data_IF_653259616797
#
_entry.id   IF_653259616797
#
_cell.length_a   1.000
_cell.length_b   1.000
_cell.length_c   1.000
_cell.angle_alpha   90.00
_cell.angle_beta   90.00
_cell.angle_gamma   90.00
#
_symmetry.space_group_name_H-M   'P 1'
#
loop_
_entity.id
_entity.type
_entity.pdbx_description
1 polymer ?
#
# COMPACT_ATOMS: atom_id res chain seq x y z
N UNK A 1 18.49 -6.09 -9.54
CA UNK A 1 18.57 -7.12 -8.32
C UNK A 1 18.33 -8.66 -8.70
N UNK A 2 18.14 -9.70 -8.11
CA UNK A 2 18.45 -10.92 -8.65
C UNK A 2 17.17 -11.62 -8.11
N UNK A 3 15.87 -12.62 -8.97
CA UNK A 3 14.87 -13.15 -8.19
C UNK A 3 15.00 -14.15 -8.71
N UNK A 4 14.49 -15.53 -8.01
CA UNK A 4 14.65 -16.74 -8.80
C UNK A 4 15.81 -17.18 -9.79
N UNK A 5 16.77 -16.71 -9.55
CA UNK A 5 18.16 -17.47 -10.37
C UNK A 5 17.84 -16.02 -11.57
N UNK A 6 17.25 -14.66 -11.95
CA UNK A 6 17.25 -14.50 -12.87
C UNK A 6 17.73 -13.24 -12.65
N UNK A 7 18.35 -12.08 -13.72
CA UNK A 7 18.69 -11.12 -13.50
C UNK A 7 17.58 -10.01 -13.73
N UNK A 8 17.02 -9.39 -12.78
CA UNK A 8 16.14 -8.62 -13.48
C UNK A 8 16.76 -6.77 -13.37
N UNK A 9 16.32 -5.99 -14.36
CA UNK A 9 16.87 -4.46 -14.55
C UNK A 9 15.25 -3.98 -13.88
N UNK A 10 15.71 -2.87 -13.31
CA UNK A 10 14.51 -1.83 -13.02
C UNK A 10 14.52 -0.83 -13.32
N UNK A 11 13.88 -0.12 -14.18
CA UNK A 11 14.42 1.27 -14.43
C UNK A 11 13.11 2.24 -13.87
N UNK A 12 12.82 3.54 -12.89
CA UNK A 12 12.44 4.33 -12.50
C UNK A 12 12.38 5.31 -13.53
N UNK A 13 11.19 5.51 -14.08
CA UNK A 13 10.90 6.75 -15.25
C UNK A 13 10.21 7.84 -14.51
N UNK A 14 10.59 8.93 -13.98
CA UNK A 14 9.71 10.45 -13.77
C UNK A 14 9.30 11.36 -14.63
N UNK A 15 8.06 11.30 -14.14
CA UNK A 15 7.26 12.62 -15.65
C UNK A 15 6.55 13.80 -14.39
N UNK A 16 7.23 13.85 -13.11
CA UNK A 16 6.67 15.26 -12.60
C UNK A 16 5.32 15.10 -12.26
N UNK A 17 4.15 14.02 -12.85
CA UNK A 17 3.34 14.12 -12.24
C UNK A 17 1.99 14.69 -13.81
N UNK A 18 3.26 14.53 -14.99
CA UNK A 18 2.68 15.09 -16.48
C UNK A 18 1.99 13.21 -17.19
N UNK A 19 0.82 13.49 -17.18
CA UNK A 19 0.19 12.31 -17.13
C UNK A 19 0.31 11.80 -18.73
N UNK A 20 0.95 12.89 -19.46
CA UNK A 20 0.81 12.99 -21.74
C UNK A 20 2.46 12.58 -21.64
N UNK A 21 3.12 13.20 -21.09
CA UNK A 21 4.19 12.71 -20.43
C UNK A 21 4.31 10.72 -20.59
N UNK A 22 3.80 10.51 -19.34
CA UNK A 22 3.90 9.51 -18.86
C UNK A 22 3.57 8.24 -20.15
N UNK A 23 2.24 8.71 -20.53
CA UNK A 23 1.48 8.07 -21.63
C UNK A 23 2.68 8.22 -23.12
N UNK A 24 3.13 8.69 -23.08
CA UNK A 24 4.15 9.09 -24.58
C UNK A 24 5.30 7.91 -24.01
N UNK A 25 5.87 8.06 -23.02
CA UNK A 25 7.17 7.05 -22.28
C UNK A 25 6.41 5.36 -22.45
N UNK A 26 5.09 5.07 -22.05
CA UNK A 26 4.42 4.00 -22.18
C UNK A 26 4.60 3.33 -23.47
N UNK A 27 4.04 4.56 -24.67
CA UNK A 27 4.09 4.03 -25.43
C UNK A 27 6.08 3.79 -26.22
N UNK A 28 6.29 4.74 -25.74
CA UNK A 28 7.81 4.30 -26.24
C UNK A 28 8.61 2.74 -25.95
N UNK A 29 8.09 2.33 -24.89
CA UNK A 29 8.54 1.17 -24.62
C UNK A 29 7.61 -0.25 -24.58
N UNK A 30 6.44 0.24 -24.75
CA UNK A 30 5.25 -1.14 -25.28
C UNK A 30 6.06 -2.34 -25.53
N UNK A 31 6.27 -2.50 -25.38
CA UNK A 31 6.59 -4.24 -26.19
C UNK A 31 8.17 -4.15 -26.25
N UNK A 32 8.88 -2.90 -25.48
CA UNK A 32 10.29 -3.21 -25.46
C UNK A 32 10.88 -4.17 -23.73
N UNK A 33 9.49 -3.63 -22.82
CA UNK A 33 10.33 -4.77 -21.46
C UNK A 33 9.20 -5.74 -21.09
N UNK A 34 9.39 -6.29 -20.18
CA UNK A 34 8.85 -7.51 -19.56
C UNK A 34 7.53 -7.05 -18.46
N UNK A 35 7.76 -6.58 -17.99
CA UNK A 35 6.48 -5.81 -17.37
C UNK A 35 6.14 -4.10 -17.20
N UNK A 36 5.21 -3.87 -17.03
CA UNK A 36 5.10 -2.15 -16.62
C UNK A 36 4.86 -2.02 -15.04
N UNK A 37 5.54 -1.14 -14.15
CA UNK A 37 4.83 -0.80 -12.90
C UNK A 37 4.05 0.54 -12.73
N UNK A 38 3.17 0.67 -13.04
CA UNK A 38 2.46 1.83 -12.42
C UNK A 38 2.82 2.88 -11.36
N UNK A 39 3.42 3.78 -11.40
CA UNK A 39 3.70 4.83 -10.08
C UNK A 39 3.54 5.94 -10.01
N UNK A 40 2.88 5.66 -9.07
CA UNK A 40 2.27 7.34 -8.25
C UNK A 40 0.80 7.03 -8.61
N UNK A 41 0.16 6.17 -9.17
CA UNK A 41 -1.28 6.07 -9.35
C UNK A 41 -1.74 4.58 -9.35
N UNK A 42 -2.57 4.01 -8.88
CA UNK A 42 -3.56 2.92 -8.98
C UNK A 42 -4.41 2.91 -10.13
N UNK A 43 -4.59 1.60 -10.95
CA UNK A 43 -5.13 1.87 -12.32
C UNK A 43 -7.34 1.11 -11.44
N UNK A 44 -7.06 1.51 -10.13
CA UNK A 44 -8.21 0.97 -9.52
C UNK A 44 -8.01 0.66 -7.94
N UNK A 45 -9.25 0.31 -7.51
CA UNK A 45 -8.98 -0.27 -5.85
C UNK A 45 -9.78 -1.94 -6.05
N UNK A 46 -9.67 -2.81 -5.16
CA UNK A 46 -10.22 -4.10 -5.44
C UNK A 46 -10.60 -4.38 -4.04
N UNK A 47 -12.16 -4.08 -3.71
CA UNK A 47 -12.73 -3.76 -2.30
C UNK A 47 -13.72 -5.21 -2.60
N UNK A 48 -14.22 -6.21 -1.49
CA UNK A 48 -14.96 -6.90 -1.33
C UNK A 48 -15.21 -7.96 -2.57
N UNK A 49 -13.92 -8.28 -3.70
CA UNK A 49 -13.94 -8.86 -4.59
C UNK A 49 -14.54 -8.30 -5.99
N UNK A 50 -14.77 -7.35 -5.58
CA UNK A 50 -15.55 -5.92 -6.94
C UNK A 50 -13.95 -4.78 -7.27
N UNK A 51 -13.76 -5.07 -8.59
CA UNK A 51 -12.94 -4.19 -9.26
C UNK A 51 -13.65 -2.86 -9.24
N UNK A 52 -12.89 -1.58 -8.61
CA UNK A 52 -13.11 -0.17 -8.82
C UNK A 52 -12.29 0.66 -10.02
N UNK A 53 -12.27 0.63 -11.10
CA UNK A 53 -11.46 1.39 -12.22
C UNK A 53 -11.25 2.61 -12.08
N UNK A 54 -10.28 3.46 -11.60
CA UNK A 54 -9.77 4.86 -11.52
C UNK A 54 -9.98 5.35 -13.14
N UNK A 55 -10.90 6.18 -13.77
CA UNK A 55 -10.91 6.15 -14.97
C UNK A 55 -9.88 7.32 -15.17
N UNK A 56 -9.83 8.81 -14.10
CA UNK A 56 -8.72 9.49 -14.43
C UNK A 56 -7.20 9.02 -14.86
N UNK A 57 -6.71 7.95 -14.39
CA UNK A 57 -5.98 7.14 -14.76
C UNK A 57 -5.59 6.69 -15.92
N UNK A 58 -6.78 6.03 -16.37
CA UNK A 58 -6.74 5.21 -18.00
C UNK A 58 -6.17 6.07 -19.55
N UNK A 59 -5.95 7.36 -19.00
CA UNK A 59 -5.45 7.97 -20.04
C UNK A 59 -3.62 8.08 -20.17
N UNK A 60 -3.22 7.66 -19.16
CA UNK A 60 -1.68 7.32 -18.95
C UNK A 60 -1.44 6.52 -19.27
N UNK A 61 -2.40 5.37 -19.43
CA UNK A 61 -1.46 4.26 -19.66
C UNK A 61 -2.64 3.84 -21.20
N UNK A 62 -2.97 4.82 -21.86
CA UNK A 62 -3.84 4.41 -23.32
C UNK A 62 -3.43 3.65 -24.61
N UNK A 63 -1.95 3.47 -24.06
CA UNK A 63 -0.90 3.07 -25.34
C UNK A 63 -0.29 1.83 -25.04
N UNK A 64 -0.51 1.48 -23.90
CA UNK A 64 0.29 -0.26 -23.31
C UNK A 64 -1.10 -0.85 -24.00
N UNK A 65 -0.08 -1.63 -24.92
CA UNK A 65 -1.70 -3.17 -25.74
C UNK A 65 -0.84 -4.44 -25.91
N UNK A 66 0.95 -4.48 -25.04
CA UNK A 66 1.65 -5.31 -25.49
C UNK A 66 2.24 -6.04 -24.06
N UNK A 67 2.85 -4.99 -23.14
CA UNK A 67 3.55 -5.17 -22.47
C UNK A 67 2.50 -5.73 -21.27
N UNK A 68 2.52 -6.21 -20.35
CA UNK A 68 1.94 -6.26 -19.04
C UNK A 68 1.85 -5.01 -17.98
N UNK A 69 0.46 -5.10 -17.90
CA UNK A 69 0.66 -3.77 -16.84
C UNK A 69 0.06 -4.14 -15.55
N UNK A 70 1.07 -3.41 -14.20
CA UNK A 70 0.54 -3.86 -13.28
C UNK A 70 0.70 -2.19 -12.46
N UNK A 71 -0.09 -2.32 -10.92
CA UNK A 71 -0.06 -1.18 -10.35
C UNK A 71 0.29 -1.59 -8.41
N UNK A 72 0.73 -3.03 -8.77
CA UNK A 72 0.74 -3.24 -6.92
C UNK A 72 -0.28 -3.80 -6.12
N UNK A 73 -1.68 -3.51 -6.85
CA UNK A 73 -2.76 -4.73 -6.23
C UNK A 73 -2.49 -5.90 -6.29
N UNK A 74 -1.86 -6.52 -6.76
CA UNK A 74 -1.65 -8.05 -6.76
C UNK A 74 -1.09 -8.07 -5.39
N UNK A 75 -0.02 -7.49 -5.09
CA UNK A 75 0.91 -7.72 -3.69
C UNK A 75 -0.16 -6.98 -2.55
N UNK A 76 -0.63 -5.71 -2.93
CA UNK A 76 -1.49 -5.04 -1.82
C UNK A 76 -2.58 -6.50 -1.09
N UNK A 77 -3.26 -7.27 -2.05
CA UNK A 77 -3.92 -8.41 -1.64
C UNK A 77 -2.92 -9.69 -1.47
N UNK A 78 -2.03 -9.94 -1.50
CA UNK A 78 -1.67 -11.07 -1.06
C UNK A 78 -0.27 -11.07 -0.28
N UNK A 79 0.45 -10.31 -0.15
CA UNK A 79 1.87 -10.16 0.92
C UNK A 79 1.33 -9.22 1.75
N UNK A 80 0.25 -7.72 1.75
CA UNK A 80 0.33 -6.96 2.97
C UNK A 80 -0.73 -8.14 3.88
N UNK A 81 -1.36 -9.09 3.31
CA UNK A 81 -2.47 -9.50 3.92
C UNK A 81 -2.04 -10.43 5.23
N UNK A 82 -0.44 -11.16 4.63
CA UNK A 82 0.36 -11.79 6.03
C UNK A 82 0.55 -10.97 7.09
N UNK A 83 0.09 -9.82 7.36
CA UNK A 83 0.77 -8.68 8.70
C UNK A 83 0.51 -9.29 9.43
N UNK A 84 -1.16 -9.33 9.64
CA UNK A 84 -1.56 -9.66 11.04
C UNK A 84 -0.72 -10.67 11.75
N UNK A 85 -0.83 -11.57 10.83
CA UNK A 85 -0.21 -13.57 11.45
C UNK A 85 1.30 -13.40 11.47
N UNK A 86 1.59 -12.21 11.16
CA UNK A 86 3.53 -12.24 11.04
C UNK A 86 3.41 -11.36 12.71
N UNK A 87 2.39 -10.11 12.78
CA UNK A 87 2.78 -9.76 13.85
C UNK A 87 2.88 -10.52 15.10
N UNK A 88 1.36 -11.33 15.48
CA UNK A 88 1.22 -12.28 16.80
C UNK A 88 2.50 -13.23 16.09
N UNK A 89 3.13 -13.96 15.51
CA UNK A 89 4.22 -14.56 15.52
C UNK A 89 5.24 -14.13 16.19
N UNK A 90 5.96 -13.03 15.75
CA UNK A 90 6.95 -11.58 16.20
C UNK A 90 6.66 -10.97 17.59
N UNK A 91 5.54 -10.35 17.58
CA UNK A 91 5.48 -9.58 18.95
C UNK A 91 4.55 -9.57 19.47
N UNK A 92 3.48 -11.12 19.38
CA UNK A 92 1.86 -10.99 19.61
C UNK A 92 1.87 -10.77 21.37
N UNK A 93 2.97 -11.25 22.24
CA UNK A 93 2.24 -10.62 23.35
C UNK A 93 2.40 -9.28 24.04
N UNK A 94 3.66 -8.58 23.23
CA UNK A 94 3.68 -7.17 23.19
C UNK A 94 2.42 -6.57 22.64
N UNK A 95 1.70 -6.57 21.40
CA UNK A 95 0.17 -6.93 20.91
C UNK A 95 -0.91 -7.00 21.94
N UNK A 96 -0.87 -8.16 22.40
CA UNK A 96 -1.84 -9.04 23.72
C UNK A 96 -2.09 -7.68 24.55
N UNK A 97 -0.61 -7.32 25.65
CA UNK A 97 -0.66 -6.67 26.57
C UNK A 97 -1.21 -5.56 26.47
N UNK A 98 -1.37 -4.47 25.21
CA UNK A 98 -1.81 -3.20 24.77
C UNK A 98 -3.53 -3.16 23.92
N UNK A 99 -4.01 -4.34 23.78
CA UNK A 99 -5.25 -4.43 23.44
C UNK A 99 -5.68 -4.81 21.99
N UNK A 100 -4.63 -5.25 21.19
CA UNK A 100 -4.89 -5.80 19.75
C UNK A 100 -5.91 -4.96 19.04
N UNK A 101 -5.57 -3.84 19.11
CA UNK A 101 -6.59 -2.42 18.47
C UNK A 101 -5.44 -2.02 16.87
N UNK A 102 -5.73 -2.11 15.98
CA UNK A 102 -5.48 -1.24 15.02
C UNK A 102 -6.56 -0.35 14.23
N UNK A 103 -5.91 1.11 14.13
CA UNK A 103 -6.20 1.95 13.48
C UNK A 103 -5.48 1.73 11.74
N UNK A 104 -6.59 1.49 10.77
CA UNK A 104 -6.14 1.69 9.49
C UNK A 104 -6.75 2.90 9.04
N UNK A 105 -5.72 3.59 8.15
CA UNK A 105 -5.63 4.49 7.79
C UNK A 105 -6.63 5.11 6.67
N UNK A 106 -6.39 4.23 5.68
CA UNK A 106 -7.10 4.06 4.38
C UNK A 106 -7.22 2.50 4.06
N UNK A 107 -8.73 1.86 4.74
CA UNK A 107 -9.05 0.75 4.53
C UNK A 107 -9.10 -0.33 2.84
N UNK A 108 -10.13 1.10 2.42
CA UNK A 108 -10.55 0.45 0.95
C UNK A 108 -9.49 0.62 -0.35
N UNK A 109 -8.27 1.39 0.09
CA UNK A 109 -6.51 1.17 -0.81
C UNK A 109 -6.20 0.01 -0.31
N UNK A 110 -6.31 -0.48 1.14
CA UNK A 110 -5.24 -1.55 1.54
C UNK A 110 -6.30 -2.91 1.67
N UNK A 111 -7.24 -3.19 0.96
CA UNK A 111 -8.10 -4.41 1.39
C UNK A 111 -7.67 -5.38 1.97
N UNK A 112 -7.07 -6.12 1.45
CA UNK A 112 -6.31 -7.32 1.47
C UNK A 112 -5.31 -7.26 2.89
N UNK A 113 -5.39 -6.07 3.37
CA UNK A 113 -4.67 -5.84 4.56
C UNK A 113 -5.85 -5.96 5.79
N UNK A 114 -7.06 -4.34 5.40
CA UNK A 114 -7.94 -4.83 6.20
C UNK A 114 -8.32 -5.92 6.34
N UNK A 115 -8.89 -6.51 5.88
CA UNK A 115 -10.10 -7.55 5.74
C UNK A 115 -8.72 -8.78 6.79
N UNK A 116 -7.80 -8.90 6.76
CA UNK A 116 -6.83 -9.66 7.52
C UNK A 116 -6.57 -9.59 8.88
N UNK A 117 -6.81 -7.91 9.45
CA UNK A 117 -6.51 -7.56 10.35
C UNK A 117 -8.27 -7.85 10.95
N UNK A 118 -9.49 -7.82 10.43
CA UNK A 118 -10.47 -7.55 10.90
C UNK A 118 -10.83 -9.61 11.00
N UNK A 119 -10.46 -10.46 10.04
CA UNK A 119 -10.21 -11.59 10.74
C UNK A 119 -9.70 -12.28 11.65
N UNK A 120 -8.12 -11.35 12.52
CA UNK A 120 -7.40 -11.73 13.07
C UNK A 120 -7.74 -11.39 14.20
N UNK A 121 -9.02 -10.72 15.01
CA UNK A 121 -9.39 -10.87 15.93
C UNK A 121 -9.17 -9.67 16.62
N UNK A 122 -8.20 -8.73 15.64
CA UNK A 122 -8.18 -7.14 16.30
C UNK A 122 -9.49 -6.11 16.09
N UNK A 123 -9.62 -5.43 17.21
CA UNK A 123 -10.18 -4.01 17.20
C UNK A 123 -10.05 -3.43 16.32
N UNK A 124 -11.21 -3.17 15.37
CA UNK A 124 -10.43 -2.43 14.04
C UNK A 124 -11.23 -1.00 13.92
N UNK A 125 -10.57 -0.08 13.53
CA UNK A 125 -11.26 1.26 13.35
C UNK A 125 -10.34 1.44 11.65
N UNK A 126 -11.51 1.72 11.18
CA UNK A 126 -11.11 2.16 9.48
C UNK A 126 -10.96 3.85 9.24
N UNK A 127 -10.28 4.16 9.07
CA UNK A 127 -10.23 6.03 8.74
C UNK A 127 -10.52 6.23 7.27
N UNK A 128 -11.18 5.78 6.92
CA UNK A 128 -11.43 6.35 4.94
C UNK A 128 -12.16 7.20 4.63
N UNK A 129 -12.92 7.75 5.93
CA UNK A 129 -13.45 9.02 5.64
C UNK A 129 -13.41 9.75 6.68
N UNK A 130 -12.18 9.67 7.31
CA UNK A 130 -11.06 10.82 7.92
C UNK A 130 -10.18 10.68 7.39
N UNK A 131 -9.38 9.68 6.90
CA UNK A 131 -7.96 10.33 5.89
C UNK A 131 -8.13 10.52 4.57
N UNK A 132 -9.33 10.22 3.83
CA UNK A 132 -9.56 10.07 2.19
C UNK A 132 -10.27 11.22 2.04
N UNK A 133 -11.47 11.90 3.03
CA UNK A 133 -12.45 12.82 2.74
C UNK A 133 -12.41 13.79 3.87
N UNK A 134 -11.42 13.67 5.00
CA UNK A 134 -11.48 15.08 6.30
C UNK A 134 -12.86 14.79 6.97
N UNK A 135 -13.51 13.85 7.08
CA UNK A 135 -15.25 13.49 7.31
C UNK A 135 -14.59 13.11 9.20
N UNK A 136 -15.07 13.52 10.38
CA UNK A 136 -14.89 13.14 11.30
C UNK A 136 -15.57 12.00 11.34
N UNK A 137 -15.70 10.58 11.05
CA UNK A 137 -16.61 9.44 11.03
C UNK A 137 -15.65 8.49 10.93
N UNK A 138 -15.63 7.72 12.17
CA UNK A 138 -14.91 6.57 11.86
C UNK A 138 -15.69 4.95 11.89
N UNK A 139 -15.06 4.09 10.96
CA UNK A 139 -16.09 3.17 10.70
C UNK A 139 -14.90 2.16 11.60
N UNK A 140 -16.46 0.89 12.36
CA UNK A 140 -15.51 0.16 12.88
C UNK A 140 -15.58 -1.58 12.79
N UNK A 141 -16.29 -1.62 11.83
CA UNK A 141 -16.81 -3.09 11.25
C UNK A 141 -16.21 -2.58 9.53
N UNK A 142 -16.06 -4.19 9.11
CA UNK A 142 -15.36 -4.80 7.62
C UNK A 142 -16.76 -4.21 6.68
N UNK A 143 -17.64 -4.85 7.70
CA UNK A 143 -19.14 -4.44 6.60
C UNK A 143 -19.91 -3.49 6.49
N UNK A 144 -19.12 -2.41 7.25
CA UNK A 144 -19.61 -0.59 7.23
C UNK A 144 -18.49 -0.55 6.37
N UNK A 145 -17.78 -1.28 6.00
CA UNK A 145 -16.71 -0.68 4.99
C UNK A 145 -16.99 -1.21 3.57
N UNK A 146 -17.25 -2.18 3.54
CA UNK A 146 -17.72 -2.41 2.23
C UNK A 146 -19.00 -1.65 1.66
N UNK A 147 -20.10 -1.42 2.61
CA UNK A 147 -20.93 -0.53 2.47
C UNK A 147 -20.22 0.81 1.80
N UNK A 148 -19.25 1.38 2.79
CA UNK A 148 -19.11 2.76 1.78
C UNK A 148 -18.36 2.47 0.93
N UNK A 149 -17.19 1.63 0.53
CA UNK A 149 -16.38 1.32 -0.65
C UNK A 149 -17.68 1.34 -1.89
N UNK A 150 -18.72 0.43 -1.42
CA UNK A 150 -19.94 0.26 -2.51
C UNK A 150 -20.63 1.49 -2.94
N UNK A 151 -20.99 2.44 -2.10
CA UNK A 151 -21.51 3.74 -2.02
C UNK A 151 -20.61 5.23 -2.74
N UNK A 152 -19.09 4.77 -2.35
CA UNK A 152 -18.19 6.12 -2.67
C UNK A 152 -16.78 5.44 -4.03
N UNK A 153 -16.85 4.52 -3.71
CA UNK A 153 -15.68 4.16 -4.90
C UNK A 153 -16.34 4.06 -6.29
N UNK A 154 -17.39 4.35 -6.86
CA UNK A 154 -18.34 4.51 -8.21
C UNK A 154 -17.97 5.80 -8.40
N UNK A 155 -18.18 6.85 -7.16
CA UNK A 155 -17.89 8.07 -7.31
C UNK A 155 -16.18 8.83 -7.37
N UNK A 156 -15.44 7.99 -6.53
CA UNK A 156 -14.02 8.49 -6.58
C UNK A 156 -13.11 8.20 -7.75
N UNK A 157 -14.03 6.65 -8.30
CA UNK A 157 -12.94 6.39 -9.73
C UNK A 157 -13.41 7.50 -11.18
N UNK A 158 -14.38 8.39 -11.06
CA UNK A 158 -14.80 9.43 -11.65
C UNK A 158 -13.68 10.69 -11.21
N UNK A 159 -13.10 10.77 -9.91
CA UNK A 159 -12.86 12.05 -9.83
C UNK A 159 -11.46 12.34 -10.71
N UNK A 160 -11.26 13.82 -10.72
CA UNK A 160 -10.05 14.22 -11.75
C UNK A 160 -8.55 13.75 -10.60
N UNK A 161 -7.66 13.68 -11.80
CA UNK A 161 -6.74 12.79 -11.18
C UNK A 161 -5.41 13.54 -9.78
N UNK A 162 -5.89 15.00 -10.14
CA UNK A 162 -5.55 15.64 -8.80
C UNK A 162 -6.59 15.77 -7.62
N UNK A 163 -7.51 15.29 -7.51
CA UNK A 163 -8.27 14.95 -6.41
C UNK A 163 -7.71 13.89 -5.51
N UNK A 164 -7.53 13.03 -6.10
CA UNK A 164 -6.97 11.19 -5.73
C UNK A 164 -5.66 11.53 -5.46
N UNK A 165 -5.00 11.45 -6.31
CA UNK A 165 -3.45 11.83 -6.19
C UNK A 165 -3.07 12.93 -5.87
N UNK A 166 -2.64 13.72 -5.13
CA UNK A 166 -1.87 15.34 -4.76
C UNK A 166 -0.26 14.90 -5.01
N UNK A 167 -0.05 15.62 -5.84
CA UNK A 167 1.23 15.64 -6.13
C UNK A 167 2.47 16.73 -5.72
N UNK A 168 3.57 17.04 -5.74
CA UNK A 168 4.45 18.07 -5.45
C UNK A 168 4.37 18.38 -3.31
N UNK A 169 4.40 18.93 -3.14
CA UNK A 169 4.64 19.99 -1.67
C UNK A 169 2.96 19.36 -0.63
N UNK A 170 1.79 19.41 -1.45
CA UNK A 170 0.89 18.77 -0.74
C UNK A 170 0.79 17.34 -0.35
N UNK A 171 1.81 16.65 -0.84
CA UNK A 171 1.73 15.19 -0.45
C UNK A 171 2.70 15.35 1.09
N UNK A 172 3.71 16.01 1.36
CA UNK A 172 4.54 16.52 2.69
C UNK A 172 3.86 17.01 3.55
N UNK A 173 3.17 18.25 3.04
CA UNK A 173 2.51 18.60 4.39
C UNK A 173 1.74 17.77 5.32
N UNK A 174 2.64 17.51 6.58
CA UNK A 174 2.20 17.23 7.91
C UNK A 174 1.27 17.59 8.06
N UNK A 175 -0.64 17.52 8.72
CA UNK A 175 -1.25 18.16 9.44
C UNK A 175 -2.02 16.84 10.65
N UNK A 176 -1.59 17.20 11.49
CA UNK A 176 -1.74 16.51 13.13
C UNK A 176 -3.28 16.17 13.19
N UNK A 177 -4.30 15.43 12.91
CA UNK A 177 -5.67 15.01 13.20
C UNK A 177 -5.59 13.38 13.47
N UNK A 178 -7.16 13.36 14.12
CA UNK A 178 -7.56 12.01 14.59
C UNK A 178 -6.88 11.43 15.43
N UNK A 179 -5.58 12.34 16.33
CA UNK A 179 -5.24 11.84 17.79
C UNK A 179 -5.72 10.91 18.33
N UNK A 180 -6.92 11.38 19.04
CA UNK A 180 -7.77 10.13 19.77
C UNK A 180 -7.86 8.95 18.92
N UNK A 181 -7.45 8.59 17.62
CA UNK A 181 -7.51 6.96 17.14
C UNK A 181 -6.21 6.54 17.16
N UNK A 182 -4.95 7.75 16.98
CA UNK A 182 -3.58 7.34 17.04
C UNK A 182 -3.51 6.90 18.51
N UNK A 183 -3.80 7.84 19.57
CA UNK A 183 -3.42 7.42 20.91
C UNK A 183 -4.49 5.87 21.06
N UNK A 184 -5.43 5.61 20.59
CA UNK A 184 -6.10 4.21 20.99
C UNK A 184 -5.68 2.88 20.65
N UNK A 185 -5.25 3.01 19.38
CA UNK A 185 -4.24 1.93 18.86
C UNK A 185 -3.39 1.39 19.04
N UNK A 186 -3.39 0.14 18.98
CA UNK A 186 -1.66 -0.12 19.30
C UNK A 186 -1.16 -0.33 18.11
N UNK A 187 -1.62 -0.79 17.22
CA UNK A 187 -1.53 -0.85 16.07
C UNK A 187 -2.13 0.75 14.87
N UNK A 188 -1.21 0.77 13.97
CA UNK A 188 -0.82 2.04 13.33
C UNK A 188 -0.68 1.39 11.79
N UNK A 189 -1.88 1.52 11.09
CA UNK A 189 -1.61 0.50 10.10
C UNK A 189 -2.02 1.01 8.35
N UNK A 190 -1.18 1.29 7.27
CA UNK A 190 -1.66 1.88 6.06
C UNK A 190 -0.56 2.31 5.24
N UNK A 191 -1.10 2.76 4.13
CA UNK A 191 -0.10 4.00 3.55
C UNK A 191 0.88 4.69 4.31
N UNK A 192 2.16 4.75 3.83
CA UNK A 192 2.87 5.46 4.85
C UNK A 192 3.18 7.26 4.63
N UNK A 193 2.39 7.16 3.41
CA UNK A 193 2.13 9.13 3.29
C UNK A 193 0.70 9.46 4.00
N UNK A 194 -0.28 8.43 4.37
CA UNK A 194 -1.50 8.89 4.86
C UNK A 194 -1.35 8.94 6.43
N UNK A 195 -0.69 7.36 7.27
CA UNK A 195 -0.09 8.00 8.10
C UNK A 195 0.87 8.62 8.21
N UNK A 196 1.34 9.77 7.89
CA UNK A 196 2.60 10.22 7.93
C UNK A 196 1.70 11.91 8.22
N UNK A 197 0.91 11.95 7.36
CA UNK A 197 0.60 13.14 6.66
C UNK A 197 -0.20 13.84 8.01
N UNK A 198 -0.85 13.18 8.93
CA UNK A 198 -1.80 12.90 10.00
C UNK A 198 -1.50 12.70 11.69
N UNK A 199 -0.61 11.72 11.43
CA UNK A 199 0.07 11.69 12.89
C UNK A 199 0.42 12.44 13.50
N UNK A 200 0.07 12.16 15.17
CA UNK A 200 0.55 13.29 15.94
C UNK A 200 2.09 13.37 16.32
N UNK A 201 2.61 14.22 16.66
CA UNK A 201 4.11 13.95 17.65
C UNK A 201 4.52 12.92 18.18
N UNK A 202 3.54 12.60 19.45
CA UNK A 202 4.00 11.21 19.63
C UNK A 202 3.18 10.09 19.92
N UNK A 203 4.16 8.99 19.18
CA UNK A 203 3.42 7.79 19.07
C UNK A 203 4.33 7.08 19.57
N UNK A 204 4.80 7.08 21.03
CA UNK A 204 5.65 5.96 22.13
C UNK A 204 4.38 4.83 22.11
N UNK A 205 5.64 3.35 21.89
CA UNK A 205 5.14 2.68 22.00
C UNK A 205 4.12 1.79 20.76
N UNK A 206 3.94 2.79 20.29
CA UNK A 206 3.23 1.84 18.70
C UNK A 206 3.94 1.37 18.04
N UNK A 207 2.81 0.02 17.12
CA UNK A 207 3.35 -0.38 15.89
C UNK A 207 3.09 -0.02 14.76
N UNK A 208 4.34 0.69 14.00
CA UNK A 208 3.54 0.84 12.21
C UNK A 208 3.51 -0.33 11.60
N UNK A 209 2.62 -0.17 10.34
CA UNK A 209 2.44 -1.33 9.77
C UNK A 209 2.28 -0.42 7.99
N UNK A 210 3.14 -0.91 7.92
CA UNK A 210 3.49 0.20 5.77
C UNK A 210 3.67 -1.12 4.95
N UNK A 211 3.94 -0.18 4.19
CA UNK A 211 4.12 -0.96 2.52
C UNK A 211 5.89 -0.86 2.49
N UNK A 212 5.60 0.19 2.26
CA UNK A 212 7.58 0.97 2.05
C UNK A 212 7.84 2.29 3.34
N UNK A 213 9.05 2.27 3.09
CA UNK A 213 9.53 3.41 4.21
C UNK A 213 11.07 3.81 3.54
N UNK A 214 11.33 4.98 3.19
CA UNK A 214 12.78 5.43 2.79
C UNK A 214 13.06 5.75 4.65
N UNK A 215 14.35 5.86 4.76
CA UNK A 215 15.51 6.08 5.63
C UNK A 215 14.62 7.28 6.80
N UNK A 216 14.62 8.26 5.76
CA UNK A 216 13.78 9.71 6.55
C UNK A 216 12.09 9.11 7.19
N UNK A 217 11.79 8.31 6.28
CA UNK A 217 10.62 7.71 7.27
C UNK A 217 10.61 7.12 8.39
N UNK A 218 11.90 6.34 8.43
CA UNK A 218 12.26 5.80 9.89
C UNK A 218 12.70 6.47 10.64
N UNK A 219 13.38 7.52 10.53
CA UNK A 219 13.95 8.25 11.44
C UNK A 219 12.82 9.19 11.75
N UNK A 220 12.11 9.56 11.21
CA UNK A 220 10.61 10.20 11.73
C UNK A 220 9.82 9.23 12.89
N UNK A 221 9.52 8.10 12.55
CA UNK A 221 8.88 7.03 13.23
C UNK A 221 9.67 6.86 14.18
N UNK A 222 11.06 7.13 14.71
CA UNK A 222 11.83 6.59 15.51
C UNK A 222 11.59 7.49 16.57
N UNK A 223 11.56 9.33 15.80
CA UNK A 223 11.69 10.32 16.85
C UNK A 223 10.08 10.79 17.57
N UNK A 224 9.27 10.00 16.82
CA UNK A 224 7.85 9.90 17.13
C UNK A 224 7.39 8.85 18.31
N UNK A 225 8.72 7.84 18.75
CA UNK A 225 9.35 6.99 19.43
C UNK A 225 8.00 5.69 19.61
N UNK A 226 8.00 5.54 18.18
CA UNK A 226 7.31 4.07 17.84
C UNK A 226 8.22 3.22 18.16
N UNK A 227 7.85 2.24 18.45
CA UNK A 227 8.38 1.32 18.96
C UNK A 227 8.74 -0.36 17.79
N UNK A 228 8.10 -0.24 17.03
CA UNK A 228 7.97 -1.22 15.92
C UNK A 228 7.58 -0.87 14.80
N UNK A 229 8.51 -0.92 13.58
CA UNK A 229 7.83 -0.68 12.58
C UNK A 229 7.69 -2.10 11.42
N UNK A 230 6.70 -2.20 10.84
CA UNK A 230 6.54 -3.30 10.22
C UNK A 230 6.76 -3.04 8.55
N UNK A 231 7.25 -3.03 7.61
CA UNK A 231 7.34 -3.02 6.42
C UNK A 231 6.72 -4.27 5.34
N UNK A 232 5.69 -4.19 4.84
CA UNK A 232 4.92 -5.56 4.17
C UNK A 232 5.68 -6.07 2.66
N UNK A 233 6.55 -4.76 2.02
CA UNK A 233 7.28 -5.02 1.33
C UNK A 233 9.16 -5.11 1.42
N UNK A 234 9.35 -6.47 0.91
CA UNK A 234 10.83 -6.45 1.23
C UNK A 234 11.82 -5.49 1.20
N UNK A 235 12.73 -5.08 1.61
CA UNK A 235 14.03 -4.34 1.58
C UNK A 235 15.54 -5.25 0.80
N UNK A 236 15.50 -4.98 -0.31
CA UNK A 236 16.57 -5.62 -0.98
C UNK A 236 17.64 -4.76 -1.47
N UNK A 237 18.93 -5.20 -0.93
CA UNK A 237 20.41 -4.12 -1.78
C UNK A 237 20.07 -2.93 -0.59
N UNK A 238 18.86 -2.82 0.88
CA UNK A 238 19.14 -1.64 1.29
C UNK A 238 18.08 -0.83 0.66
N UNK A 239 17.21 -1.08 0.16
CA UNK A 239 16.20 -0.01 -0.77
C UNK A 239 14.54 -0.76 -0.72
N UNK A 240 13.73 -0.31 0.24
CA UNK A 240 12.04 -0.55 0.26
C UNK A 240 11.45 -0.19 -1.57
N UNK A 241 11.27 -1.78 -1.80
CA UNK A 241 10.46 -1.11 -3.45
C UNK A 241 9.25 -0.93 -3.22
N UNK A 242 8.45 -0.06 -4.09
CA UNK A 242 7.12 0.05 -4.08
C UNK A 242 6.36 -1.35 -4.88
N UNK A 243 5.12 -1.87 -3.71
CA UNK A 243 4.24 -2.72 -4.84
C UNK A 243 3.90 -2.91 -5.83
N UNK A 244 3.97 -1.89 -6.73
CA UNK A 244 4.08 -1.62 -8.57
C UNK A 244 5.29 -2.15 -9.07
N UNK A 245 6.44 -1.88 -8.29
CA UNK A 245 7.74 -2.20 -8.52
C UNK A 245 7.79 -3.69 -8.65
N UNK A 246 7.67 -4.08 -7.73
CA UNK A 246 7.95 -5.83 -6.89
C UNK A 246 6.71 -6.37 -8.03
N UNK A 247 5.87 -6.02 -7.63
CA UNK A 247 4.97 -6.80 -8.31
C UNK A 247 5.31 -6.70 -10.37
N UNK A 248 5.15 -6.14 -11.00
CA UNK A 248 6.23 -5.69 -12.15
C UNK A 248 7.41 -6.64 -12.35
N UNK A 249 8.13 -6.83 -11.68
CA UNK A 249 9.59 -8.11 -11.16
C UNK A 249 9.19 -8.99 -11.51
N UNK A 250 7.95 -9.35 -10.59
CA UNK A 250 7.55 -10.59 -10.73
C UNK A 250 6.51 -11.26 -11.95
N UNK A 251 5.90 -9.86 -12.36
CA UNK A 251 5.42 -10.79 -13.41
C UNK A 251 6.87 -11.20 -14.54
N UNK A 252 7.45 -9.93 -14.55
CA UNK A 252 8.68 -10.42 -15.49
C UNK A 252 9.38 -11.77 -15.40
N UNK A 253 9.86 -11.69 -13.97
CA UNK A 253 10.80 -13.07 -13.57
C UNK A 253 9.71 -14.52 -14.19
N UNK A 254 8.36 -14.41 -14.12
CA UNK A 254 7.62 -15.49 -14.15
C UNK A 254 7.61 -15.88 -15.52
N UNK A 255 8.02 -15.17 -16.70
CA UNK A 255 7.69 -15.41 -18.30
C UNK A 255 6.37 -15.45 -18.88
N UNK A 256 5.53 -15.07 -17.95
CA UNK A 256 3.97 -15.07 -18.27
C UNK A 256 3.88 -13.21 -19.30
N UNK A 257 3.25 -13.29 -20.46
CA UNK A 257 2.86 -11.93 -20.77
C UNK A 257 1.85 -11.35 -20.56
N UNK A 258 1.25 -11.49 -18.79
CA UNK A 258 0.09 -10.78 -18.81
C UNK A 258 0.38 -10.92 -16.90
N UNK A 259 -0.56 -9.80 -16.62
CA UNK A 259 -0.36 -9.76 -15.03
C UNK A 259 -0.78 -11.33 -14.38
N UNK A 260 -0.09 -11.54 -13.05
CA UNK A 260 -0.35 -12.55 -12.91
C UNK A 260 -1.40 -12.40 -11.83
N UNK A 261 -2.40 -14.04 -11.21
CA UNK A 261 -3.42 -13.96 -10.38
C UNK A 261 -2.88 -14.07 -9.45
N UNK A 262 -3.50 -13.94 -8.18
CA UNK A 262 -3.69 -14.15 -6.73
C UNK A 262 -2.60 -15.28 -6.29
N UNK A 263 -3.06 -16.17 -6.65
CA UNK A 263 -2.72 -17.77 -6.54
C UNK A 263 -0.58 -17.99 -6.93
N UNK A 264 -0.77 -17.26 -8.24
CA UNK A 264 0.86 -17.50 -9.21
C UNK A 264 1.78 -16.55 -8.08
N UNK A 265 1.16 -15.10 -7.89
CA UNK A 265 1.89 -14.28 -6.74
C UNK A 265 2.05 -15.26 -6.11
N UNK A 266 1.48 -15.74 -4.99
CA UNK A 266 1.10 -15.73 -3.76
C UNK A 266 2.27 -17.12 -3.55
N UNK A 267 2.04 -17.65 -4.62
CA UNK A 267 3.31 -19.00 -5.26
C UNK A 267 4.89 -18.60 -5.13
N UNK A 268 5.04 -17.55 -6.35
CA UNK A 268 5.99 -17.02 -6.10
C UNK A 268 6.54 -15.99 -4.96
N UNK A 269 5.87 -15.85 -4.26
CA UNK A 269 5.94 -14.72 -2.85
C UNK A 269 6.98 -16.00 -2.14
N UNK A 270 6.25 -17.19 -1.79
CA UNK A 270 6.45 -18.04 -0.92
C UNK A 270 8.06 -18.70 -1.38
N UNK A 271 8.23 -18.96 -2.86
CA UNK A 271 9.42 -19.98 -3.21
C UNK A 271 10.44 -18.70 -3.43
N UNK A 272 10.25 -17.67 -3.37
CA UNK A 272 11.04 -16.29 -3.10
C UNK A 272 11.61 -15.99 -1.13
N UNK A 273 10.74 -16.27 -0.20
CA UNK A 273 10.91 -16.30 1.08
C UNK A 273 10.28 -15.09 1.58
N UNK A 274 9.39 -14.28 0.73
CA UNK A 274 8.63 -12.86 0.80
C UNK A 274 8.30 -12.88 2.01
N UNK A 275 8.11 -12.38 3.32
CA UNK A 275 7.47 -12.21 4.09
C UNK A 275 7.56 -10.71 4.76
N UNK A 276 6.72 -10.04 5.61
CA UNK A 276 6.95 -8.69 6.25
C UNK A 276 8.14 -8.63 6.76
N UNK A 277 8.49 -7.33 6.97
CA UNK A 277 10.16 -7.15 8.01
C UNK A 277 9.51 -6.28 9.05
N UNK A 278 10.32 -6.86 10.41
CA UNK A 278 10.22 -6.11 11.75
C UNK A 278 11.76 -5.53 11.78
N UNK A 279 11.41 -3.60 12.08
CA UNK A 279 12.79 -3.19 13.01
C UNK A 279 11.90 -2.98 14.14
N UNK A 280 12.98 -3.40 15.37
CA UNK A 280 12.45 -2.46 16.37
C UNK A 280 13.47 -1.08 16.48
N UNK A 281 12.67 0.00 16.62
CA UNK A 281 13.25 1.72 16.53
C UNK A 281 13.74 2.08 17.74
N UNK A 282 12.71 1.95 19.37
CA UNK A 282 12.87 2.32 20.46
C UNK A 282 12.57 1.53 21.53
#
# INVERSE_FOLDING_TARGET
MTLLGEKVSIERIGTDGDMEVAALKYKELDGTVDAFGVGGADLGALADGKWYPFYSVAPMVRFVKKTPLVDGGGLKNTLENKAPAFLDKKIGEYINSRGRKVLIAVGVDRWGLSQAFADSGYETVFGDLMFGLDIPIAIHKISQLKLVAALLMPIAGRLPFAWIYPTGEKQEKRTPKWGKYYAWATVIAGDCHYIKRFMPADLKDKVIVTNTTTPEDVAEFKKAGVKYLITTTPVMDGRSFGTNMLEAALVAVSGKERPLTWPELTELLDKLGFEPQLQELN
#
